data_IF_847652316543
#
_entry.id   IF_847652316543
#
_cell.length_a   1.000
_cell.length_b   1.000
_cell.length_c   1.000
_cell.angle_alpha   90.00
_cell.angle_beta   90.00
_cell.angle_gamma   90.00
#
_symmetry.space_group_name_H-M   'P 1'
#
loop_
_entity.id
_entity.type
_entity.pdbx_description
1 polymer ?
#
# COMPACT_ATOMS: atom_id res chain seq x y z
N UNK A 1 -8.38 -8.36 -25.00
CA UNK A 1 -7.87 -9.40 -23.67
C UNK A 1 -6.71 -9.24 -23.04
N UNK A 2 -5.86 -8.11 -24.08
CA UNK A 2 -4.70 -7.92 -23.64
C UNK A 2 -4.49 -6.38 -23.06
N UNK A 3 -5.52 -5.81 -23.53
CA UNK A 3 -5.76 -4.24 -22.99
C UNK A 3 -5.73 -4.44 -21.24
N UNK A 4 -6.54 -5.67 -20.80
CA UNK A 4 -7.52 -6.29 -19.53
C UNK A 4 -6.21 -6.43 -18.51
N UNK A 5 -4.98 -7.24 -19.58
CA UNK A 5 -4.04 -7.83 -18.26
C UNK A 5 -3.15 -6.58 -18.13
N UNK A 6 -3.13 -5.51 -19.02
CA UNK A 6 -2.21 -4.90 -18.02
C UNK A 6 -2.97 -3.80 -17.90
N UNK A 7 -4.24 -3.31 -17.86
CA UNK A 7 -4.96 -2.51 -16.80
C UNK A 7 -4.82 -3.83 -15.36
N UNK A 8 -4.95 -4.68 -15.31
CA UNK A 8 -4.57 -5.05 -14.24
C UNK A 8 -3.46 -5.29 -13.45
N UNK A 9 -2.11 -5.06 -14.37
CA UNK A 9 -0.82 -5.39 -13.66
C UNK A 9 -0.33 -3.62 -13.09
N UNK A 10 -0.83 -2.56 -14.25
CA UNK A 10 -1.00 -0.93 -13.65
C UNK A 10 -1.58 -1.24 -12.30
N UNK A 11 -2.87 -1.60 -11.86
CA UNK A 11 -3.88 -2.10 -11.02
C UNK A 11 -3.02 -1.85 -10.05
N UNK A 12 -2.15 -3.56 -9.96
CA UNK A 12 -1.55 -3.98 -8.65
C UNK A 12 -0.48 -3.36 -8.22
N UNK A 13 0.42 -3.12 -9.67
CA UNK A 13 1.25 -1.95 -8.97
C UNK A 13 0.94 -0.58 -8.11
N UNK A 14 -0.43 -0.16 -8.59
CA UNK A 14 -0.20 1.05 -7.69
C UNK A 14 -1.17 0.66 -6.28
N UNK A 15 -1.36 -0.56 -6.21
CA UNK A 15 -2.12 -1.05 -4.70
C UNK A 15 -0.77 -1.26 -3.68
N UNK A 16 0.19 -1.65 -4.26
CA UNK A 16 1.80 -2.14 -3.55
C UNK A 16 2.00 -0.91 -3.07
N UNK A 17 2.41 -0.25 -4.14
CA UNK A 17 2.78 0.95 -3.96
C UNK A 17 2.51 2.13 -2.77
N UNK A 18 0.56 1.89 -3.21
CA UNK A 18 0.68 2.82 -2.36
C UNK A 18 0.21 2.19 -0.85
N UNK A 19 -0.36 1.15 -1.04
CA UNK A 19 -0.58 0.30 0.32
C UNK A 19 1.44 0.36 1.61
N UNK A 20 2.33 0.44 0.47
CA UNK A 20 3.54 0.33 1.38
C UNK A 20 3.48 1.83 1.80
N UNK A 21 3.63 3.21 1.08
CA UNK A 21 3.70 4.59 1.48
C UNK A 21 2.69 4.63 2.70
N UNK A 22 1.85 4.03 3.15
CA UNK A 22 0.46 4.30 4.12
C UNK A 22 0.95 3.52 5.28
N UNK A 23 1.13 1.85 4.89
CA UNK A 23 2.28 1.73 5.76
C UNK A 23 3.09 2.17 6.83
N UNK A 24 4.53 2.57 5.94
CA UNK A 24 5.35 3.74 6.55
C UNK A 24 4.93 4.51 7.54
N UNK A 25 3.81 5.69 6.71
CA UNK A 25 3.23 7.15 7.41
C UNK A 25 2.47 6.27 8.67
N UNK A 26 1.86 5.33 8.36
CA UNK A 26 0.92 4.69 9.54
C UNK A 26 2.14 4.65 10.85
N UNK A 27 3.30 3.44 10.23
CA UNK A 27 3.39 3.01 11.67
C UNK A 27 4.32 4.75 12.23
N UNK A 28 4.95 5.39 11.60
CA UNK A 28 6.08 6.90 12.32
C UNK A 28 4.65 7.12 12.87
N UNK A 29 3.36 7.18 12.17
CA UNK A 29 2.49 8.67 12.93
C UNK A 29 1.88 7.90 14.54
N UNK A 30 1.26 6.68 14.37
CA UNK A 30 1.37 5.70 15.62
C UNK A 30 2.60 5.19 16.66
N UNK A 31 4.03 5.51 16.19
CA UNK A 31 5.04 5.03 16.67
C UNK A 31 5.14 3.53 16.69
N UNK A 32 4.83 2.78 16.01
CA UNK A 32 4.61 1.52 15.75
C UNK A 32 5.83 0.39 15.89
N UNK A 33 6.05 -0.32 15.96
CA UNK A 33 7.06 -1.42 14.76
C UNK A 33 6.43 -1.85 13.64
N UNK A 34 6.84 -2.69 13.00
CA UNK A 34 6.33 -3.88 12.10
C UNK A 34 5.52 -5.23 13.07
N UNK A 35 6.36 -5.52 13.63
CA UNK A 35 5.44 -6.96 14.79
C UNK A 35 4.27 -6.52 15.68
N UNK A 36 4.47 -4.71 15.97
CA UNK A 36 3.15 -4.69 16.85
C UNK A 36 2.31 -4.38 15.84
N UNK A 37 2.21 -3.55 14.30
CA UNK A 37 1.43 -3.80 13.54
C UNK A 37 0.86 -4.84 13.31
N UNK A 38 1.45 -5.91 12.81
CA UNK A 38 0.95 -7.32 12.55
C UNK A 38 -0.04 -7.53 13.56
N UNK A 39 0.39 -7.34 14.61
CA UNK A 39 -0.33 -8.13 15.97
C UNK A 39 -1.31 -7.12 16.60
N UNK A 40 -1.84 -6.07 15.97
CA UNK A 40 -2.24 -5.02 16.23
C UNK A 40 -3.93 -5.35 15.33
N UNK A 41 -2.95 -5.70 14.20
CA UNK A 41 -4.27 -6.30 13.01
C UNK A 41 -4.27 -7.89 12.77
N UNK A 42 -4.35 -8.81 13.66
CA UNK A 42 -4.21 -10.06 13.65
C UNK A 42 -3.63 -10.73 12.49
N UNK A 43 -2.47 -10.46 11.80
CA UNK A 43 -1.93 -10.84 10.56
C UNK A 43 -0.62 -11.46 10.98
N UNK A 44 -0.23 -12.71 10.25
CA UNK A 44 0.68 -13.36 10.11
C UNK A 44 2.14 -12.13 9.84
N UNK A 45 2.95 -12.05 9.96
CA UNK A 45 4.12 -11.22 9.70
C UNK A 45 4.54 -11.09 8.53
N UNK A 46 4.93 -12.61 7.86
CA UNK A 46 5.30 -12.75 6.32
C UNK A 46 3.77 -12.69 5.32
N UNK A 47 2.74 -13.00 6.05
CA UNK A 47 2.08 -12.12 5.14
C UNK A 47 1.68 -11.08 4.30
N UNK A 48 1.74 -10.32 5.57
CA UNK A 48 1.65 -8.11 6.03
C UNK A 48 2.90 -7.93 4.60
N UNK A 49 3.84 -8.70 4.98
CA UNK A 49 5.24 -8.22 4.34
C UNK A 49 5.19 -8.03 2.71
N UNK A 50 4.60 -9.92 2.53
CA UNK A 50 4.06 -10.25 0.71
C UNK A 50 3.02 -9.16 0.41
N UNK A 51 1.79 -9.11 1.18
CA UNK A 51 0.86 -7.56 0.92
C UNK A 51 1.83 -6.76 0.58
N UNK A 52 2.38 -6.05 1.24
CA UNK A 52 2.96 -4.82 1.21
C UNK A 52 3.96 -4.73 0.40
N UNK A 53 4.64 -5.98 -0.30
CA UNK A 53 5.72 -5.96 -1.48
C UNK A 53 7.09 -5.88 -0.55
N UNK A 54 7.59 -6.22 0.46
CA UNK A 54 8.37 -5.82 1.24
C UNK A 54 9.37 -6.99 1.25
N UNK A 55 9.25 -8.37 0.53
CA UNK A 55 9.93 -9.45 0.62
C UNK A 55 10.77 -9.38 -0.65
N UNK A 56 11.83 -9.09 -0.44
CA UNK A 56 12.68 -8.92 -1.63
C UNK A 56 13.48 -10.77 -1.88
N UNK A 57 12.57 -11.39 -2.70
CA UNK A 57 12.92 -12.99 -3.02
C UNK A 57 13.31 -12.78 -4.33
N UNK A 58 14.64 -12.76 -4.99
CA UNK A 58 15.14 -12.85 -6.27
C UNK A 58 14.85 -13.94 -7.70
N UNK A 59 13.71 -14.18 -7.14
CA UNK A 59 12.97 -15.12 -7.65
C UNK A 59 11.48 -14.68 -8.26
N UNK A 60 11.25 -14.17 -9.59
CA UNK A 60 9.94 -13.49 -9.65
C UNK A 60 9.07 -13.40 -8.76
N UNK A 61 9.00 -12.64 -8.17
CA UNK A 61 7.52 -12.18 -7.25
C UNK A 61 6.36 -12.59 -8.45
N UNK A 62 6.03 -13.40 -8.50
CA UNK A 62 4.51 -13.39 -9.39
C UNK A 62 3.54 -13.05 -8.47
N UNK A 63 3.07 -11.31 -8.93
CA UNK A 63 2.32 -10.53 -8.49
C UNK A 63 1.27 -11.76 -8.41
N UNK A 64 0.95 -11.43 -6.76
CA UNK A 64 -0.43 -12.55 -6.10
C UNK A 64 -1.28 -11.20 -6.78
N UNK A 65 -2.65 -11.84 -7.45
CA UNK A 65 -3.87 -10.80 -7.44
C UNK A 65 -4.31 -10.90 -6.31
N UNK A 66 -4.17 -9.76 -5.83
CA UNK A 66 -4.90 -9.31 -4.44
C UNK A 66 -6.46 -9.14 -4.79
N UNK A 67 -6.81 -10.51 -3.71
CA UNK A 67 -8.02 -10.35 -3.71
C UNK A 67 -8.75 -9.00 -3.24
N UNK A 68 -9.90 -8.41 -3.55
CA UNK A 68 -10.86 -7.30 -3.22
C UNK A 68 -10.79 -7.30 -1.47
N UNK A 69 -11.15 -8.43 -0.48
CA UNK A 69 -11.24 -8.69 0.34
C UNK A 69 -9.79 -8.34 1.12
N UNK A 70 -8.73 -8.70 0.55
CA UNK A 70 -7.72 -8.33 1.33
C UNK A 70 -7.09 -6.79 1.20
N UNK A 71 -7.59 -6.13 -0.32
CA UNK A 71 -7.43 -4.78 -0.25
C UNK A 71 -8.18 -3.76 0.69
N UNK A 72 -9.52 -4.34 0.75
CA UNK A 72 -10.13 -3.56 1.98
C UNK A 72 -9.98 -3.97 3.19
N UNK A 73 -9.74 -5.35 3.98
CA UNK A 73 -9.11 -5.36 4.62
C UNK A 73 -7.56 -4.80 4.97
N UNK A 74 -6.99 -4.24 4.55
CA UNK A 74 -5.72 -4.11 4.04
C UNK A 74 -5.98 -2.01 4.28
N UNK A 75 -6.93 -1.63 3.84
CA UNK A 75 -7.37 -0.32 3.98
C UNK A 75 -7.96 0.37 5.34
N UNK A 76 -8.69 -0.54 5.98
CA UNK A 76 -9.21 -0.51 6.90
C UNK A 76 -7.77 -0.65 8.27
N UNK A 77 -7.19 -1.66 8.04
CA UNK A 77 -5.71 -1.77 8.97
C UNK A 77 -5.41 -0.68 9.19
N UNK A 78 -4.62 0.50 7.84
CA UNK A 78 -4.20 1.25 7.74
C UNK A 78 -4.57 2.32 8.17
N UNK A 79 -6.30 2.64 8.36
CA UNK A 79 -7.14 3.70 8.65
C UNK A 79 -7.25 4.64 7.35
N UNK A 80 -7.33 3.97 6.18
CA UNK A 80 -7.37 4.72 4.81
C UNK A 80 -8.51 4.47 4.18
N UNK A 81 -8.88 5.24 3.21
CA UNK A 81 -10.25 4.97 2.25
C UNK A 81 -9.57 3.87 1.26
N UNK A 82 -10.11 2.93 0.69
CA UNK A 82 -9.76 1.98 -0.34
C UNK A 82 -9.30 2.78 -1.66
N UNK A 83 -10.03 4.06 -1.78
CA UNK A 83 -9.92 4.45 -3.09
C UNK A 83 -8.96 4.83 -3.08
N UNK A 84 -7.78 5.21 -2.08
CA UNK A 84 -6.60 5.60 -1.78
C UNK A 84 -5.38 4.72 -2.15
N UNK A 85 -5.59 3.22 -1.97
CA UNK A 85 -5.18 2.03 -2.31
C UNK A 85 -5.04 1.92 -3.99
N UNK A 86 -5.94 1.76 -4.51
CA UNK A 86 -6.66 2.01 -5.98
C UNK A 86 -6.26 2.68 -7.10
N UNK A 87 -5.72 3.63 -6.92
CA UNK A 87 -5.83 5.45 -7.25
C UNK A 87 -4.00 5.14 -7.83
N UNK A 88 -3.90 5.85 -8.97
CA UNK A 88 -2.55 6.18 -9.47
C UNK A 88 -1.19 7.21 -8.93
N UNK A 89 -0.10 6.43 -8.58
CA UNK A 89 0.41 6.99 -7.64
C UNK A 89 1.11 8.10 -7.80
N UNK A 90 1.00 8.52 -9.50
CA UNK A 90 1.41 9.72 -9.65
C UNK A 90 0.41 10.71 -9.54
N UNK A 91 -0.78 10.61 -9.43
CA UNK A 91 -1.82 11.62 -9.02
C UNK A 91 -1.60 11.49 -7.61
N UNK A 92 -1.39 10.62 -6.76
CA UNK A 92 -1.06 10.95 -5.35
C UNK A 92 0.35 11.92 -4.75
N UNK A 93 1.51 11.64 -5.44
CA UNK A 93 2.42 11.95 -5.64
C UNK A 93 2.73 13.79 -5.40
N UNK A 94 1.47 13.77 -6.21
CA UNK A 94 1.39 15.31 -6.89
C UNK A 94 0.02 16.53 -5.39
N UNK A 95 -0.52 15.40 -5.33
CA UNK A 95 -1.38 15.93 -4.51
C UNK A 95 -0.64 15.90 -2.56
N UNK A 96 0.48 14.99 -2.32
CA UNK A 96 1.36 15.14 -1.25
C UNK A 96 2.42 15.91 -1.44
N UNK A 97 3.11 16.41 -2.92
CA UNK A 97 4.08 17.62 -2.37
C UNK A 97 3.45 18.61 -2.63
N UNK A 98 1.68 19.03 -3.08
CA UNK A 98 1.51 20.11 -2.78
C UNK A 98 0.87 20.52 -1.40
N UNK A 99 0.73 19.12 -1.11
CA UNK A 99 0.45 19.72 0.88
C UNK A 99 1.67 19.83 1.34
N UNK A 100 2.66 19.05 1.02
CA UNK A 100 3.74 19.72 1.95
C UNK A 100 4.75 20.81 1.46
N UNK A 101 4.40 21.39 0.07
CA UNK A 101 4.36 22.84 -0.49
C UNK A 101 4.33 23.86 0.75
N UNK A 102 2.99 23.76 0.84
CA UNK A 102 1.82 24.20 1.76
C UNK A 102 2.23 24.22 3.07
N UNK A 103 2.38 23.54 3.51
CA UNK A 103 3.15 23.41 5.05
C UNK A 103 4.17 24.14 5.17
N UNK A 104 5.19 23.64 4.31
CA UNK A 104 6.51 24.24 4.42
C UNK A 104 6.12 25.87 4.67
N UNK A 105 5.41 26.99 3.89
CA UNK A 105 5.00 28.05 3.73
C UNK A 105 4.31 28.54 4.92
N UNK A 106 4.11 27.58 6.27
CA UNK A 106 3.39 27.82 7.40
C UNK A 106 4.40 27.96 8.23
#
# INVERSE_FOLDING_TARGET
MEKYKELNKKLMKNIMVNSKNMYSLYLEKKNLTPKQFAKKVNWNENSLRDILGLTVRKKEAKMQSFRLETIVRLAEALEVDIYYLLRDPEENQATLRNIQKSIKKI
#
